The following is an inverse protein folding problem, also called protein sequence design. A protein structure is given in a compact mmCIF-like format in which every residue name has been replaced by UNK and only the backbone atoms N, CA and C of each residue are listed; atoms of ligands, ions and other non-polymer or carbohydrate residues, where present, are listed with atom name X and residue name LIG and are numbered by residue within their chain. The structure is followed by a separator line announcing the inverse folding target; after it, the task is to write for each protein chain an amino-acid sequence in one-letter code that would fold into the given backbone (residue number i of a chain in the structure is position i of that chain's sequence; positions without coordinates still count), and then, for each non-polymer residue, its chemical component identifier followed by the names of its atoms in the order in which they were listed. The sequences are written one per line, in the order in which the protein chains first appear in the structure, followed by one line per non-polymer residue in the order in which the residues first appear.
data_IF_926411773228
#
_entry.id   IF_926411773228
#
_cell.length_a   1.000
_cell.length_b   1.000
_cell.length_c   1.000
_cell.angle_alpha   90.00
_cell.angle_beta   90.00
_cell.angle_gamma   90.00
#
_symmetry.space_group_name_H-M   'P 1'
#
loop_
_entity.id
_entity.type
_entity.pdbx_description
1 polymer ?
#
# COMPACT_ATOMS: atom_id res chain seq x y z
N UNK A 1 -12.72 -14.77 -8.29
CA UNK A 1 -12.82 -14.09 -9.50
C UNK A 1 -14.26 -13.72 -9.58
N UNK A 2 -14.00 -12.25 -9.77
CA UNK A 2 -15.08 -11.28 -9.61
C UNK A 2 -15.83 -10.63 -10.90
N UNK A 3 -16.84 -10.58 -11.67
CA UNK A 3 -17.19 -9.24 -12.59
C UNK A 3 -16.84 -7.64 -11.60
N UNK A 4 -16.05 -7.19 -12.34
CA UNK A 4 -15.95 -5.74 -11.57
C UNK A 4 -16.98 -4.50 -12.01
N UNK A 5 -17.96 -4.37 -12.89
CA UNK A 5 -19.28 -4.26 -13.12
C UNK A 5 -19.98 -4.22 -12.19
N UNK A 6 -20.37 -5.66 -11.89
CA UNK A 6 -21.91 -6.34 -10.99
C UNK A 6 -21.19 -6.43 -9.58
N UNK A 7 -19.92 -6.98 -9.24
CA UNK A 7 -19.48 -7.41 -8.25
C UNK A 7 -19.61 -8.63 -8.13
N UNK A 8 -20.78 -9.77 -8.77
CA UNK A 8 -20.94 -10.98 -9.20
C UNK A 8 -20.12 -12.13 -8.95
N UNK A 9 -19.88 -12.99 -7.99
CA UNK A 9 -18.82 -14.11 -8.44
C UNK A 9 -19.19 -14.93 -9.23
N UNK A 10 -17.87 -15.17 -10.08
CA UNK A 10 -18.34 -16.46 -11.05
C UNK A 10 -17.33 -17.14 -11.05
N UNK A 11 -16.27 -17.60 -10.20
CA UNK A 11 -16.09 -18.62 -9.62
C UNK A 11 -14.83 -18.51 -8.84
N UNK A 12 -14.83 -19.20 -7.30
CA UNK A 12 -14.23 -19.16 -6.07
C UNK A 12 -13.71 -20.68 -5.36
N UNK A 13 -13.57 -21.00 -4.70
CA UNK A 13 -13.61 -21.60 -3.98
C UNK A 13 -12.88 -21.19 -2.78
N UNK A 14 -13.85 -21.72 -1.30
CA UNK A 14 -13.70 -21.16 0.20
C UNK A 14 -13.47 -19.80 0.04
N UNK A 15 -14.25 -18.69 -0.40
CA UNK A 15 -13.75 -17.34 -1.22
C UNK A 15 -14.28 -16.39 0.62
N UNK A 16 -15.38 -16.97 0.96
CA UNK A 16 -15.48 -15.99 2.46
C UNK A 16 -14.16 -17.06 3.60
N UNK A 17 -13.96 -18.09 3.59
CA UNK A 17 -13.00 -18.40 4.43
C UNK A 17 -11.82 -17.11 4.89
N UNK A 18 -11.77 -17.28 6.01
CA UNK A 18 -11.08 -16.10 6.99
C UNK A 18 -9.16 -16.68 6.73
N UNK A 19 -8.16 -16.12 5.96
CA UNK A 19 -6.95 -16.55 5.91
C UNK A 19 -5.83 -15.11 6.35
N UNK A 20 -4.55 -16.00 6.44
CA UNK A 20 -3.68 -14.69 6.37
C UNK A 20 -3.13 -14.04 5.30
N UNK A 21 -3.43 -12.81 5.62
CA UNK A 21 -3.60 -11.77 4.22
C UNK A 21 -1.99 -11.54 3.68
N UNK A 22 -1.21 -11.79 4.32
CA UNK A 22 0.08 -11.70 3.92
C UNK A 22 0.15 -9.42 3.39
N UNK A 23 1.12 -9.59 2.36
CA UNK A 23 1.40 -8.24 1.47
C UNK A 23 0.16 -8.20 1.13
N UNK A 24 -1.45 -8.64 0.95
CA UNK A 24 -2.39 -7.93 0.66
C UNK A 24 -3.41 -7.27 1.23
N UNK A 25 -2.79 -7.56 2.73
CA UNK A 25 -2.93 -6.27 3.48
C UNK A 25 -2.91 -4.81 3.25
N UNK A 26 -1.68 -4.62 2.70
CA UNK A 26 -1.08 -3.60 1.85
C UNK A 26 -2.07 -2.65 0.58
N UNK A 27 -2.63 -3.43 0.27
CA UNK A 27 -4.12 -3.26 -0.84
C UNK A 27 -4.98 -1.89 0.17
N UNK A 28 -5.56 -2.14 1.42
CA UNK A 28 -6.15 -1.40 1.92
C UNK A 28 -5.85 -0.31 2.74
N UNK A 29 -3.83 -0.17 3.32
CA UNK A 29 -3.28 0.75 3.09
C UNK A 29 -3.36 1.66 1.81
N UNK A 30 -3.20 1.43 0.65
CA UNK A 30 -3.23 2.08 -0.51
C UNK A 30 -4.51 2.53 -0.59
N UNK A 31 -5.89 1.52 -0.73
CA UNK A 31 -6.55 2.42 -0.76
C UNK A 31 -7.13 3.22 0.50
N UNK A 32 -6.63 3.29 1.64
CA UNK A 32 -6.86 4.44 2.78
C UNK A 32 -6.03 5.93 2.11
N UNK A 33 -5.23 5.91 2.08
CA UNK A 33 -4.36 6.88 1.30
C UNK A 33 -4.85 7.81 0.24
N UNK A 34 -5.43 6.43 -0.59
CA UNK A 34 -6.39 6.82 -2.11
C UNK A 34 -7.71 7.61 -2.10
N UNK A 35 -8.42 7.34 -0.59
CA UNK A 35 -9.82 7.94 -0.08
C UNK A 35 -9.03 9.22 0.75
N UNK A 36 -7.93 9.26 1.10
CA UNK A 36 -7.44 10.76 2.07
C UNK A 36 -7.16 11.73 1.15
N UNK A 37 -6.63 11.16 -0.18
CA UNK A 37 -6.17 11.96 -1.00
C UNK A 37 -7.35 11.87 -2.36
N UNK A 38 -8.44 11.83 -2.46
CA UNK A 38 -9.64 11.92 -2.66
C UNK A 38 -10.51 13.19 -1.81
N UNK A 39 -10.09 13.41 -0.47
CA UNK A 39 -10.69 14.11 0.42
C UNK A 39 -9.74 15.65 0.04
N UNK A 40 -8.24 15.42 -0.15
CA UNK A 40 -7.34 16.43 0.57
C UNK A 40 -6.18 16.02 -0.89
N UNK A 41 -6.80 16.08 -2.05
CA UNK A 41 -5.93 16.23 -3.00
C UNK A 41 -4.17 16.85 -2.54
N UNK A 42 -4.40 18.05 -2.53
CA UNK A 42 -3.12 18.79 -1.69
C UNK A 42 -2.10 17.93 -1.27
N UNK A 43 -2.69 17.00 -0.02
CA UNK A 43 -1.85 16.12 -0.08
C UNK A 43 -0.78 15.11 -1.19
N UNK A 44 -1.22 15.19 -1.89
CA UNK A 44 -0.19 13.51 -2.96
C UNK A 44 1.05 14.78 -2.88
N UNK A 45 1.28 16.07 -2.80
CA UNK A 45 2.77 16.67 -3.22
C UNK A 45 3.33 16.58 -1.34
N UNK A 46 2.67 16.39 -0.81
CA UNK A 46 3.40 16.34 0.88
C UNK A 46 4.63 15.80 0.83
N UNK A 47 5.46 15.83 1.46
CA UNK A 47 6.47 15.68 1.58
C UNK A 47 6.34 14.46 2.99
N UNK A 48 6.86 13.18 2.36
CA UNK A 48 7.02 11.52 3.23
C UNK A 48 7.86 11.79 3.29
N UNK A 49 8.80 12.06 4.85
CA UNK A 49 10.24 11.53 5.07
C UNK A 49 10.32 10.55 5.92
N UNK A 50 11.48 9.14 5.46
CA UNK A 50 11.38 7.99 6.20
C UNK A 50 11.93 8.12 7.35
N UNK A 51 11.30 7.32 7.98
CA UNK A 51 11.47 7.15 9.12
C UNK A 51 12.58 6.07 9.82
N UNK A 52 13.95 5.81 10.60
CA UNK A 52 14.98 4.77 10.55
C UNK A 52 13.99 3.07 11.04
N UNK A 53 12.64 3.24 11.80
CA UNK A 53 11.58 2.35 11.99
C UNK A 53 11.04 1.69 10.70
N UNK A 54 10.62 2.80 9.58
CA UNK A 54 10.17 2.14 8.23
C UNK A 54 11.58 1.39 8.02
N UNK A 55 12.73 2.65 7.45
CA UNK A 55 13.95 1.49 6.99
C UNK A 55 14.22 0.18 7.45
N UNK A 56 14.21 0.10 8.71
CA UNK A 56 14.45 -1.34 9.61
C UNK A 56 13.57 -2.47 8.92
N UNK A 57 12.15 -2.09 8.18
CA UNK A 57 11.18 -2.93 8.55
C UNK A 57 11.70 -4.13 7.23
N UNK A 58 11.81 -5.37 7.37
CA UNK A 58 11.90 -6.38 6.53
C UNK A 58 10.66 -6.74 5.79
N UNK A 59 11.13 -6.82 4.27
CA UNK A 59 10.44 -7.72 3.09
C UNK A 59 11.21 -7.98 1.60
N UNK A 60 10.65 -7.03 0.81
CA UNK A 60 10.88 -6.81 -0.40
C UNK A 60 12.03 -5.77 -0.72
N UNK A 61 11.88 -4.12 -1.17
CA UNK A 61 12.07 -3.23 -0.91
C UNK A 61 11.76 -1.81 -1.79
N UNK A 62 11.76 -0.71 -1.08
CA UNK A 62 10.87 0.42 -2.08
C UNK A 62 12.40 0.72 -2.09
N UNK A 63 13.75 0.75 -1.22
CA UNK A 63 15.06 1.80 -1.13
C UNK A 63 15.07 2.29 -0.53
N UNK A 64 14.01 3.25 -0.40
CA UNK A 64 13.85 4.81 0.21
C UNK A 64 15.02 4.27 1.92
N UNK A 65 15.77 5.07 1.59
CA UNK A 65 16.29 5.11 3.19
C UNK A 65 16.04 6.34 4.32
N UNK A 66 16.74 5.88 5.78
CA UNK A 66 16.11 6.93 6.58
C UNK A 66 16.76 7.99 6.59
N UNK A 67 15.88 9.56 6.84
CA UNK A 67 15.77 10.48 6.23
C UNK A 67 15.97 11.09 4.69
N UNK A 68 15.41 9.93 4.04
CA UNK A 68 15.59 10.34 2.36
C UNK A 68 13.75 10.77 2.74
N UNK A 69 13.78 11.53 1.71
CA UNK A 69 11.90 12.23 1.50
C UNK A 69 11.42 11.97 -0.12
N UNK A 70 10.36 11.52 -0.05
CA UNK A 70 9.92 11.92 -1.74
C UNK A 70 8.19 12.57 -1.11
N UNK A 71 7.07 12.73 -2.30
CA UNK A 71 5.99 12.77 -2.24
C UNK A 71 5.26 11.41 -2.00
N UNK A 72 4.26 11.71 -1.34
CA UNK A 72 3.30 11.08 -0.53
C UNK A 72 2.50 9.96 -1.73
N UNK A 73 2.27 10.71 -3.28
CA UNK A 73 2.19 10.18 -4.87
C UNK A 73 3.50 9.30 -4.77
N UNK A 74 4.11 9.60 -5.21
CA UNK A 74 5.47 8.57 -5.11
C UNK A 74 5.46 7.36 -4.47
N UNK A 75 5.49 7.12 -2.75
CA UNK A 75 5.31 6.56 -2.28
C UNK A 75 4.57 5.26 -2.41
N UNK A 76 3.58 5.60 -2.96
CA UNK A 76 2.24 5.02 -3.13
C UNK A 76 3.07 3.62 -4.26
N UNK A 77 3.47 3.71 -5.00
CA UNK A 77 4.60 2.90 -6.38
C UNK A 77 5.27 2.08 -5.69
N UNK A 78 6.10 2.45 -4.50
CA UNK A 78 6.93 1.28 -3.49
C UNK A 78 6.19 1.10 -2.34
N UNK A 79 4.75 0.94 -2.63
CA UNK A 79 3.93 0.44 -0.84
C UNK A 79 4.34 -1.12 -1.04
N UNK A 80 4.01 -1.59 -1.99
CA UNK A 80 4.53 -3.18 -2.08
C UNK A 80 5.87 -3.60 -1.27
N UNK A 81 6.56 -2.93 -1.10
CA UNK A 81 7.77 -3.00 -0.74
C UNK A 81 8.66 -2.81 0.49
N UNK A 82 8.71 -4.06 0.79
CA UNK A 82 9.28 -3.12 2.58
C UNK A 82 10.92 -2.76 2.68
N UNK A 83 11.56 -2.31 3.45
CA UNK A 83 13.12 -2.37 3.27
C UNK A 83 14.01 -3.29 3.87
N UNK A 84 15.33 -2.74 2.97
CA UNK A 84 15.96 -4.54 3.50
C UNK A 84 17.35 -4.02 4.10
N UNK A 85 17.90 -5.15 4.98
CA UNK A 85 18.66 -4.83 5.33
C UNK A 85 19.88 -4.28 5.06
#
# INVERSE_FOLDING_TARGET
IVDVQTGKELAGQESAARKDMASTTKMMTAWLVARLLQKAPELAAETLTMSTRGDNTIGSTSGVRSGESLPVQESLFGADAAFRK
#
